data_IF_200767107758
#
_entry.id   IF_200767107758
#
_cell.length_a   1.000
_cell.length_b   1.000
_cell.length_c   1.000
_cell.angle_alpha   90.00
_cell.angle_beta   90.00
_cell.angle_gamma   90.00
#
_symmetry.space_group_name_H-M   'P 1'
#
loop_
_entity.id
_entity.type
_entity.pdbx_description
1 polymer ?
#
# COMPACT_ATOMS: atom_id res chain seq x y z
N UNK A 1 -14.03 -4.59 24.92
CA UNK A 1 -12.50 -4.41 24.71
C UNK A 1 -12.51 -3.09 25.28
N UNK A 2 -11.81 -2.47 26.30
CA UNK A 2 -11.29 -1.31 26.32
C UNK A 2 -11.08 -0.75 25.25
N UNK A 3 -11.51 0.90 25.20
CA UNK A 3 -11.18 1.53 24.33
C UNK A 3 -9.43 1.89 23.91
N UNK A 4 -8.82 1.81 24.96
CA UNK A 4 -7.48 1.93 24.86
C UNK A 4 -6.52 0.89 23.88
N UNK A 5 -6.91 -0.34 24.00
CA UNK A 5 -6.71 -1.87 23.46
C UNK A 5 -6.68 -1.52 22.16
N UNK A 6 -8.30 -0.60 21.83
CA UNK A 6 -8.33 -0.80 20.75
C UNK A 6 -7.69 0.45 19.50
N UNK A 7 -7.60 1.18 19.95
CA UNK A 7 -6.40 2.78 19.98
C UNK A 7 -4.87 1.90 19.64
N UNK A 8 -4.35 1.52 20.48
CA UNK A 8 -3.65 1.10 20.64
C UNK A 8 -2.97 -0.12 19.32
N UNK A 9 -3.84 -1.10 18.94
CA UNK A 9 -4.03 -1.91 17.80
C UNK A 9 -4.12 -0.94 16.56
N UNK A 10 -4.83 -0.12 16.39
CA UNK A 10 -5.31 0.99 15.35
C UNK A 10 -4.12 1.45 15.20
N UNK A 11 -3.69 1.85 15.51
CA UNK A 11 -2.10 2.90 15.51
C UNK A 11 -0.80 1.68 15.03
N UNK A 12 -1.04 0.76 15.66
CA UNK A 12 0.08 -0.40 15.06
C UNK A 12 0.07 -1.00 13.87
N UNK A 13 -1.65 -1.12 13.40
CA UNK A 13 -1.88 -1.33 12.00
C UNK A 13 -1.17 -0.16 10.86
N UNK A 14 -1.37 1.26 11.61
CA UNK A 14 -1.29 2.37 10.75
C UNK A 14 0.08 2.16 10.37
N UNK A 15 0.70 1.84 11.73
CA UNK A 15 2.52 2.28 11.27
C UNK A 15 2.82 1.42 10.75
N UNK A 16 2.24 -0.27 10.32
CA UNK A 16 2.29 -1.52 9.54
C UNK A 16 2.42 -0.72 8.23
N UNK A 17 1.41 -0.82 7.71
CA UNK A 17 0.97 0.13 6.55
C UNK A 17 2.04 1.63 5.98
N UNK A 18 2.29 2.38 6.76
CA UNK A 18 3.40 3.29 6.52
C UNK A 18 4.59 2.72 6.04
N UNK A 19 4.36 1.59 7.27
CA UNK A 19 6.07 0.98 6.76
C UNK A 19 6.09 0.26 5.49
N UNK A 20 5.37 -0.63 4.74
CA UNK A 20 5.01 -1.57 3.45
C UNK A 20 4.99 -0.03 2.82
N UNK A 21 4.31 0.92 2.69
CA UNK A 21 3.82 1.85 1.42
C UNK A 21 5.48 2.35 1.29
N UNK A 22 5.77 2.69 2.09
CA UNK A 22 7.11 3.28 2.39
C UNK A 22 7.96 2.18 1.54
N UNK A 23 8.44 0.52 1.38
CA UNK A 23 9.25 -0.24 0.82
C UNK A 23 8.51 -0.42 -0.44
N UNK A 24 7.24 0.01 -0.53
CA UNK A 24 6.80 -0.15 -2.18
C UNK A 24 8.09 1.18 -2.83
N UNK A 25 7.08 2.49 -2.53
CA UNK A 25 8.24 3.34 -2.91
C UNK A 25 9.97 3.34 -3.19
N UNK A 26 10.41 2.42 -2.37
CA UNK A 26 11.58 2.44 -2.45
C UNK A 26 11.94 1.12 -3.36
N UNK A 27 11.22 0.50 -3.52
CA UNK A 27 11.11 -1.03 -4.39
C UNK A 27 11.23 -0.24 -5.71
N UNK A 28 10.31 0.58 -6.25
CA UNK A 28 10.44 1.14 -7.41
C UNK A 28 10.93 1.96 -7.92
N UNK A 29 11.56 3.36 -6.91
CA UNK A 29 12.47 3.98 -6.98
C UNK A 29 13.95 2.77 -7.52
N UNK A 30 14.40 2.27 -6.65
CA UNK A 30 15.50 1.53 -6.75
C UNK A 30 15.72 0.25 -7.93
N UNK A 31 14.41 -0.37 -8.36
CA UNK A 31 14.52 -1.46 -9.45
C UNK A 31 13.81 -0.58 -10.57
N UNK A 32 13.25 0.23 -10.91
CA UNK A 32 12.98 1.31 -11.96
C UNK A 32 13.00 2.26 -12.33
N UNK A 33 14.49 2.72 -11.71
CA UNK A 33 15.21 4.05 -11.54
C UNK A 33 14.32 5.57 -12.38
N UNK A 34 14.28 5.05 -13.90
CA UNK A 34 13.97 5.59 -15.17
C UNK A 34 12.68 5.66 -15.57
N UNK A 35 11.84 4.28 -15.27
CA UNK A 35 10.52 3.84 -16.08
C UNK A 35 9.27 5.24 -15.53
N UNK A 36 9.48 6.22 -15.96
CA UNK A 36 9.31 7.50 -16.24
C UNK A 36 7.41 7.10 -17.09
N UNK A 37 7.75 5.97 -17.93
CA UNK A 37 6.87 5.45 -18.79
C UNK A 37 5.56 4.76 -18.38
N UNK A 38 5.99 4.03 -17.34
CA UNK A 38 5.28 2.67 -16.87
C UNK A 38 4.13 3.22 -16.29
N UNK A 39 2.96 2.99 -16.58
CA UNK A 39 1.79 3.65 -16.39
C UNK A 39 1.61 2.78 -15.50
N UNK A 40 1.70 1.51 -15.12
CA UNK A 40 1.51 0.53 -14.03
C UNK A 40 2.05 0.75 -12.46
N UNK A 41 3.26 1.44 -12.48
CA UNK A 41 4.54 1.69 -11.62
C UNK A 41 3.60 3.28 -11.21
N UNK A 42 3.64 4.20 -12.03
CA UNK A 42 2.82 5.22 -11.91
C UNK A 42 2.13 5.40 -11.14
N UNK A 43 1.24 4.51 -11.47
CA UNK A 43 -0.38 4.18 -11.03
C UNK A 43 -0.02 4.02 -9.55
N UNK A 44 0.90 2.92 -9.19
CA UNK A 44 1.06 2.32 -8.01
C UNK A 44 1.32 3.33 -7.06
N UNK A 45 2.58 3.96 -7.81
CA UNK A 45 3.03 5.33 -6.53
C UNK A 45 1.99 6.15 -6.32
N UNK A 46 1.21 7.00 -7.16
CA UNK A 46 -0.01 7.30 -6.96
C UNK A 46 -0.51 6.80 -5.84
N UNK A 47 -1.19 6.17 -5.89
CA UNK A 47 -1.81 5.27 -4.97
C UNK A 47 -1.60 5.13 -3.50
N UNK A 48 -0.23 4.51 -3.57
CA UNK A 48 0.56 4.12 -2.30
C UNK A 48 1.02 6.30 -1.58
N UNK A 49 0.87 7.06 -2.36
CA UNK A 49 1.22 8.31 -2.06
C UNK A 49 -0.31 8.72 -1.37
N UNK A 50 -1.36 8.04 -1.60
CA UNK A 50 -2.73 8.47 -1.27
C UNK A 50 -2.36 8.19 0.37
N UNK A 51 -1.99 6.60 0.42
CA UNK A 51 -2.22 5.97 1.86
C UNK A 51 -1.27 7.05 2.55
N UNK A 52 -0.61 6.70 1.71
CA UNK A 52 0.40 7.74 3.28
C UNK A 52 -0.25 9.17 3.78
N UNK A 53 -0.80 10.30 2.11
CA UNK A 53 -1.27 11.71 3.06
C UNK A 53 -2.02 10.91 3.87
N UNK A 54 -3.37 9.87 3.94
CA UNK A 54 -3.96 9.72 4.63
C UNK A 54 -3.62 9.46 6.03
N UNK A 55 -2.82 8.60 6.29
CA UNK A 55 -2.43 8.31 7.52
C UNK A 55 -1.61 8.91 7.56
N UNK A 56 -0.97 10.57 7.59
CA UNK A 56 -0.07 11.45 8.07
C UNK A 56 -0.86 13.15 7.85
N UNK A 57 -2.53 12.32 7.66
CA UNK A 57 -3.47 13.45 7.91
C UNK A 57 -4.78 13.22 8.61
N UNK A 58 -4.64 11.79 8.69
CA UNK A 58 -5.99 11.27 9.62
C UNK A 58 -5.74 9.98 10.23
N UNK A 59 -6.24 9.57 11.59
CA UNK A 59 -6.62 8.71 11.39
C UNK A 59 -7.36 7.31 11.06
N UNK A 60 -8.06 7.35 9.88
CA UNK A 60 -9.15 6.78 9.20
C UNK A 60 -8.14 6.77 7.90
N UNK A 61 -8.19 5.56 7.07
CA UNK A 61 -7.67 4.76 6.02
C UNK A 61 -9.16 4.70 5.22
N UNK A 62 -9.37 5.60 4.32
CA UNK A 62 -11.07 5.62 3.54
C UNK A 62 -10.92 4.98 2.30
N UNK A 63 -9.79 4.89 1.93
CA UNK A 63 -9.08 4.91 -0.04
C UNK A 63 -9.55 3.30 -0.02
N UNK A 64 -10.05 2.71 -1.34
CA UNK A 64 -10.42 1.57 -1.84
C UNK A 64 -10.12 1.51 -3.06
N UNK A 65 -8.67 0.85 -2.17
CA UNK A 65 -7.63 0.64 -3.64
C UNK A 65 -7.77 -0.48 -3.94
N UNK A 66 -7.64 -0.64 -5.33
CA UNK A 66 -8.28 -1.92 -5.68
C UNK A 66 -6.61 -2.53 -6.22
N UNK A 67 -5.94 -2.95 -5.13
CA UNK A 67 -4.76 -3.86 -5.13
C UNK A 67 -5.20 -5.07 -6.36
N UNK A 68 -5.39 -5.46 -6.50
CA UNK A 68 -6.15 -6.56 -7.50
C UNK A 68 -5.70 -6.03 -8.72
N UNK A 69 -6.76 -4.91 -8.85
CA UNK A 69 -6.34 -3.92 -10.42
C UNK A 69 -4.75 -3.64 -10.92
N UNK A 70 -4.34 -3.08 -9.55
CA UNK A 70 -3.03 -2.27 -9.69
C UNK A 70 -1.79 -4.19 -9.99
N UNK A 71 -1.77 -4.54 -9.38
CA UNK A 71 -0.98 -6.19 -9.51
C UNK A 71 -1.56 -6.68 -10.64
N UNK A 72 -2.42 -6.44 -11.39
CA UNK A 72 -2.72 -7.43 -12.72
C UNK A 72 -2.19 -6.31 -13.83
N UNK A 73 -2.35 -5.05 -13.77
CA UNK A 73 -1.59 -3.71 -14.58
C UNK A 73 0.11 -4.14 -14.78
N UNK A 74 0.51 -4.28 -13.42
CA UNK A 74 2.16 -4.23 -13.06
C UNK A 74 2.46 -5.35 -13.88
N UNK A 75 1.53 -6.61 -13.60
CA UNK A 75 2.08 -7.98 -14.26
C UNK A 75 1.85 -8.01 -15.90
N UNK A 76 0.87 -7.30 -16.36
CA UNK A 76 0.78 -7.28 -17.53
C UNK A 76 1.69 -6.38 -18.48
N UNK A 77 2.12 -5.48 -17.38
CA UNK A 77 3.27 -4.59 -18.04
C UNK A 77 4.93 -5.17 -17.91
N UNK A 78 5.07 -5.86 -16.31
CA UNK A 78 6.39 -6.55 -16.24
C UNK A 78 6.72 -7.75 -16.66
N UNK A 79 5.70 -8.43 -16.65
CA UNK A 79 5.47 -10.27 -16.81
C UNK A 79 6.16 -10.96 -15.79
N UNK A 80 6.37 -9.98 -14.59
CA UNK A 80 6.54 -10.49 -13.28
C UNK A 80 6.18 -10.97 -11.86
N UNK A 81 5.40 -12.23 -11.86
CA UNK A 81 4.04 -12.44 -10.46
C UNK A 81 5.02 -12.42 -9.29
N UNK A 82 6.21 -12.34 -9.35
CA UNK A 82 7.20 -12.99 -8.37
C UNK A 82 7.84 -11.62 -7.70
N UNK A 83 7.32 -10.11 -8.12
CA UNK A 83 8.23 -8.83 -7.78
C UNK A 83 7.93 -8.42 -6.22
N UNK A 84 8.77 -8.07 -5.78
CA UNK A 84 9.10 -7.78 -4.22
C UNK A 84 8.29 -6.60 -4.15
N UNK A 85 7.91 -5.82 -5.26
CA UNK A 85 6.39 -4.57 -5.43
C UNK A 85 5.28 -5.51 -4.46
N UNK A 86 5.18 -6.78 -5.60
CA UNK A 86 3.86 -7.40 -5.64
C UNK A 86 3.56 -7.67 -3.86
N UNK A 87 4.44 -8.49 -3.45
CA UNK A 87 4.11 -8.38 -1.92
C UNK A 87 3.77 -7.50 -0.84
N UNK A 88 4.89 -6.52 -0.88
CA UNK A 88 4.21 -5.45 -0.31
C UNK A 88 3.05 -4.66 -0.54
N UNK A 89 3.04 -4.89 -1.70
CA UNK A 89 1.45 -4.35 -1.95
C UNK A 89 0.27 -5.68 -1.47
N UNK A 90 0.44 -6.56 -1.76
CA UNK A 90 -0.10 -7.82 -0.64
C UNK A 90 -0.86 -7.22 0.93
N UNK A 91 0.93 -7.20 1.34
CA UNK A 91 0.93 -6.81 2.85
C UNK A 91 -0.19 -5.46 3.26
N UNK A 92 0.41 -4.16 2.43
CA UNK A 92 -0.94 -3.31 2.40
C UNK A 92 -2.52 -3.66 2.37
N UNK A 93 -2.48 -4.30 1.37
CA UNK A 93 -4.44 -4.16 1.20
C UNK A 93 -4.79 -5.27 2.44
N UNK A 94 -4.24 -6.48 2.81
CA UNK A 94 -4.42 -7.11 4.43
C UNK A 94 -4.79 -6.09 4.95
N UNK A 95 -3.55 -5.42 5.53
CA UNK A 95 -3.93 -4.45 6.46
C UNK A 95 -5.10 -3.22 6.86
N UNK A 96 -5.13 -2.72 5.75
CA UNK A 96 -6.53 -1.84 5.59
C UNK A 96 -7.77 -2.99 5.05
N UNK A 97 -7.80 -3.56 4.66
CA UNK A 97 -8.88 -4.64 4.97
C UNK A 97 -9.55 -4.84 6.48
N UNK A 98 -7.84 -5.37 7.46
CA UNK A 98 -8.00 -5.92 8.73
C UNK A 98 -8.51 -4.67 9.49
N UNK A 99 -8.15 -3.48 9.12
CA UNK A 99 -8.91 -2.19 9.80
C UNK A 99 -10.03 -2.03 9.57
N UNK A 100 -10.28 -1.74 8.08
CA UNK A 100 -11.76 -1.45 7.61
C UNK A 100 -13.18 -2.66 8.41
N UNK A 101 -12.36 -3.88 8.78
CA UNK A 101 -13.28 -4.74 9.36
C UNK A 101 -13.58 -4.99 10.63
N UNK A 102 -12.51 -4.21 11.56
CA UNK A 102 -12.42 -4.19 12.77
C UNK A 102 -13.15 -2.86 13.19
N UNK A 103 -13.44 -1.74 12.35
CA UNK A 103 -13.99 -0.24 12.13
C UNK A 103 -15.76 -0.53 12.56
#
# INVERSE_FOLDING_TARGET
MSSIISNIIKFRNLKEIDYHCKQVLILIKNNYPNDNSNYSLARIERSINHILEQIDGSETITSTINLMDLTRHFVDDTGNYNDPILIELEHVYHKIEKIKKES
#
